data_IF_609114908270
#
_entry.id   IF_609114908270
#
_cell.length_a   1.000
_cell.length_b   1.000
_cell.length_c   1.000
_cell.angle_alpha   90.00
_cell.angle_beta   90.00
_cell.angle_gamma   90.00
#
_symmetry.space_group_name_H-M   'P 1'
#
loop_
_entity.id
_entity.type
_entity.pdbx_description
1 polymer ?
#
# COMPACT_ATOMS: atom_id res chain seq x y z
N UNK A 1 -3.00 -24.45 -8.58
CA UNK A 1 -1.43 -24.71 -9.41
C UNK A 1 -2.04 -26.34 -9.78
N UNK A 2 -2.33 -26.35 -11.09
CA UNK A 2 -2.95 -27.81 -12.04
C UNK A 2 -1.33 -28.72 -11.89
N UNK A 3 -1.78 -30.20 -12.82
CA UNK A 3 -0.72 -30.94 -12.42
C UNK A 3 0.12 -30.62 -13.71
N UNK A 4 0.41 -29.53 -14.56
CA UNK A 4 1.59 -29.20 -15.57
C UNK A 4 2.22 -27.90 -14.73
N UNK A 5 1.69 -27.06 -14.27
CA UNK A 5 2.23 -26.16 -13.25
C UNK A 5 2.56 -26.79 -12.17
N UNK A 6 4.26 -26.59 -11.89
CA UNK A 6 5.09 -27.02 -10.94
C UNK A 6 5.22 -25.80 -10.04
N UNK A 7 6.18 -24.91 -10.39
CA UNK A 7 6.83 -23.94 -9.91
C UNK A 7 6.44 -22.10 -10.33
N UNK A 8 7.21 -21.10 -10.25
CA UNK A 8 6.79 -19.94 -10.28
C UNK A 8 7.93 -19.54 -11.86
N UNK A 9 7.97 -18.36 -12.47
CA UNK A 9 8.38 -18.15 -13.41
C UNK A 9 7.65 -18.66 -14.79
N UNK A 10 6.74 -18.42 -14.40
CA UNK A 10 5.68 -18.48 -15.80
C UNK A 10 5.73 -17.06 -16.87
N UNK A 11 5.58 -16.96 -18.33
CA UNK A 11 6.04 -15.55 -18.56
C UNK A 11 5.01 -14.50 -18.20
N UNK A 12 5.21 -13.51 -17.48
CA UNK A 12 3.96 -12.56 -17.38
C UNK A 12 2.35 -12.56 -17.81
N UNK A 13 2.59 -12.35 -19.46
CA UNK A 13 1.38 -12.58 -20.08
C UNK A 13 0.34 -13.67 -19.96
N UNK A 14 1.20 -14.29 -19.46
CA UNK A 14 0.68 -15.79 -19.28
C UNK A 14 0.23 -17.14 -17.87
N UNK A 15 1.03 -16.32 -17.09
CA UNK A 15 1.33 -16.46 -15.95
C UNK A 15 -0.29 -16.62 -15.02
N UNK A 16 -0.25 -17.54 -14.15
CA UNK A 16 -1.88 -18.05 -13.87
C UNK A 16 -1.81 -16.82 -12.42
N UNK A 17 -2.60 -16.41 -11.93
CA UNK A 17 -3.01 -15.65 -11.24
C UNK A 17 -2.82 -15.62 -9.30
N UNK A 18 -2.39 -17.15 -9.65
CA UNK A 18 -1.13 -17.65 -8.10
C UNK A 18 -0.17 -17.66 -8.34
N UNK A 19 0.94 -17.02 -9.22
CA UNK A 19 2.61 -16.42 -9.28
C UNK A 19 1.91 -14.76 -9.15
N UNK A 20 0.89 -13.84 -8.83
CA UNK A 20 1.05 -12.59 -8.91
C UNK A 20 0.64 -12.24 -7.33
N UNK A 21 -0.42 -13.44 -6.52
CA UNK A 21 -1.23 -13.18 -5.26
C UNK A 21 -0.07 -13.50 -4.25
N UNK A 22 0.29 -12.40 -3.67
CA UNK A 22 1.56 -12.53 -2.56
C UNK A 22 0.90 -12.09 -1.12
N UNK A 23 1.54 -12.46 -0.31
CA UNK A 23 0.72 -11.98 1.22
C UNK A 23 1.46 -10.80 1.63
N UNK A 24 1.02 -9.82 2.26
CA UNK A 24 1.57 -8.16 2.49
C UNK A 24 1.43 -8.39 4.15
N UNK A 25 1.91 -7.92 4.99
CA UNK A 25 2.06 -7.28 6.34
C UNK A 25 2.90 -6.12 6.65
N UNK A 26 1.92 -5.28 7.34
CA UNK A 26 3.15 -4.18 7.99
C UNK A 26 2.59 -3.95 9.51
N UNK A 27 4.18 -3.91 9.95
CA UNK A 27 4.03 -3.80 11.50
C UNK A 27 4.40 -2.03 11.72
N UNK A 28 4.52 -1.38 12.98
CA UNK A 28 4.82 -0.78 13.31
C UNK A 28 5.18 -0.64 14.46
N UNK A 29 6.20 -0.30 15.15
CA UNK A 29 6.27 0.17 16.40
C UNK A 29 5.70 1.41 17.29
N UNK A 30 5.37 1.07 18.58
CA UNK A 30 4.90 1.54 19.58
C UNK A 30 5.26 3.02 19.75
N UNK A 31 6.91 3.22 19.81
CA UNK A 31 7.36 4.43 19.93
C UNK A 31 7.10 4.97 18.30
N UNK A 32 6.98 4.65 17.17
CA UNK A 32 6.68 5.19 16.07
C UNK A 32 4.84 5.79 15.56
N UNK A 33 4.21 4.57 16.43
CA UNK A 33 2.62 5.19 16.89
C UNK A 33 2.23 6.35 18.08
N UNK A 34 3.43 6.49 18.74
CA UNK A 34 3.49 7.26 20.04
C UNK A 34 2.87 8.98 19.22
N UNK A 35 3.40 9.38 18.07
CA UNK A 35 3.34 10.37 17.22
C UNK A 35 1.54 10.49 16.53
N UNK A 36 0.54 11.05 17.25
CA UNK A 36 -0.92 11.40 16.66
C UNK A 36 -0.74 11.72 15.15
N UNK A 37 0.01 12.03 14.31
CA UNK A 37 -0.34 11.57 12.67
C UNK A 37 0.12 10.60 12.14
N UNK A 38 0.94 9.74 12.63
CA UNK A 38 1.63 7.86 12.35
C UNK A 38 0.45 7.88 13.12
N UNK A 39 -0.24 7.33 14.55
CA UNK A 39 -0.87 6.56 15.11
C UNK A 39 -2.91 6.55 13.45
N UNK A 40 -2.70 7.65 13.25
CA UNK A 40 -3.90 8.15 11.94
C UNK A 40 -3.41 7.37 10.97
N UNK A 41 -2.36 7.47 9.77
CA UNK A 41 -2.06 6.69 9.29
C UNK A 41 -1.92 5.32 9.53
N UNK A 42 -2.04 4.72 10.86
CA UNK A 42 -1.80 3.39 10.51
C UNK A 42 -3.13 3.14 11.04
N UNK A 43 -3.99 3.65 11.87
CA UNK A 43 -5.69 3.80 11.57
C UNK A 43 -6.19 3.15 10.21
N UNK A 44 -6.01 4.28 9.10
CA UNK A 44 -6.18 4.33 7.96
C UNK A 44 -5.61 3.18 7.38
N UNK A 45 -4.56 2.98 7.48
CA UNK A 45 -3.86 1.53 6.70
C UNK A 45 -4.54 0.53 7.20
N UNK A 46 -4.68 0.16 7.86
CA UNK A 46 -5.60 -0.99 8.85
C UNK A 46 -6.85 -0.42 8.22
N UNK A 47 -7.75 0.00 7.89
CA UNK A 47 -9.35 -0.11 7.11
C UNK A 47 -9.28 0.05 6.19
N UNK A 48 -7.99 0.62 5.00
CA UNK A 48 -7.98 0.12 3.97
C UNK A 48 -7.48 -1.50 3.10
N UNK A 49 -6.40 -1.78 4.27
CA UNK A 49 -6.96 -3.46 4.69
C UNK A 49 -7.53 -4.25 4.55
N UNK A 50 -9.02 -3.79 5.42
CA UNK A 50 -10.34 -4.21 5.23
C UNK A 50 -10.97 -4.58 3.97
N UNK A 51 -10.83 -3.60 3.11
CA UNK A 51 -11.55 -3.43 1.64
C UNK A 51 -10.99 -4.17 0.92
N UNK A 52 -10.04 -4.91 1.07
CA UNK A 52 -9.27 -6.17 0.37
C UNK A 52 -9.31 -6.10 -0.99
N UNK A 53 -8.79 -4.53 -1.33
CA UNK A 53 -8.82 -3.94 -2.84
C UNK A 53 -7.28 -4.57 -3.23
N UNK A 54 -7.07 -5.24 -4.37
CA UNK A 54 -5.63 -5.48 -5.28
C UNK A 54 -4.19 -4.73 -4.93
N UNK A 55 -3.75 -4.94 -4.35
CA UNK A 55 -2.44 -3.77 -4.39
C UNK A 55 -1.46 -4.44 -5.32
N UNK A 56 -0.47 -3.45 -5.93
CA UNK A 56 0.36 -3.67 -6.44
C UNK A 56 1.85 -3.36 -5.92
N UNK A 57 3.34 -3.92 -6.76
CA UNK A 57 3.85 -3.48 -6.07
C UNK A 57 4.83 -2.08 -6.19
N UNK A 58 4.32 -1.53 -7.84
CA UNK A 58 4.39 -0.22 -8.66
C UNK A 58 4.13 0.66 -7.06
N UNK A 59 3.10 0.58 -6.09
CA UNK A 59 2.84 1.60 -5.24
C UNK A 59 3.53 1.37 -3.91
N UNK A 60 4.94 0.37 -3.83
CA UNK A 60 5.57 0.59 -2.26
C UNK A 60 6.77 1.23 -2.53
N UNK A 61 6.75 1.92 -3.19
CA UNK A 61 8.10 3.38 -3.15
C UNK A 61 7.23 4.16 -2.62
N UNK A 62 6.06 4.51 -2.72
CA UNK A 62 5.15 5.62 -2.08
C UNK A 62 4.35 5.38 -1.14
N UNK A 63 3.58 3.82 -0.76
CA UNK A 63 3.59 3.93 0.39
C UNK A 63 4.56 3.61 1.38
N UNK A 64 5.92 3.70 1.43
CA UNK A 64 6.85 2.94 2.56
C UNK A 64 7.47 4.61 3.01
N UNK A 65 7.52 5.25 1.98
CA UNK A 65 7.84 6.82 1.79
C UNK A 65 6.77 7.56 2.77
N UNK A 66 5.74 7.67 2.12
CA UNK A 66 4.63 8.02 2.92
C UNK A 66 4.01 7.80 4.05
N UNK A 67 4.12 6.56 4.39
CA UNK A 67 4.06 6.39 5.88
C UNK A 67 5.28 6.56 6.80
N UNK A 68 6.49 6.72 6.29
CA UNK A 68 7.31 7.19 7.35
C UNK A 68 7.23 8.41 7.17
N UNK A 69 6.48 9.61 7.02
CA UNK A 69 5.78 11.06 7.00
C UNK A 69 6.89 11.96 5.91
N UNK A 70 7.83 11.31 5.15
CA UNK A 70 8.54 11.51 3.80
C UNK A 70 7.78 12.48 2.74
N UNK A 71 7.46 13.90 2.59
CA UNK A 71 6.75 14.26 1.68
C UNK A 71 7.73 14.67 0.29
N UNK A 72 7.30 14.58 -0.80
CA UNK A 72 7.82 15.79 -1.86
C UNK A 72 7.06 16.63 -2.90
N UNK A 73 7.76 17.85 -3.29
CA UNK A 73 7.18 19.02 -3.73
C UNK A 73 7.25 18.45 -4.92
N UNK A 74 7.92 18.06 -5.46
CA UNK A 74 8.08 18.13 -6.60
C UNK A 74 7.40 16.57 -7.60
N UNK A 75 6.68 15.88 -6.64
CA UNK A 75 6.03 14.79 -7.63
C UNK A 75 7.00 13.70 -7.32
N UNK A 76 7.90 13.32 -6.28
CA UNK A 76 8.46 12.55 -6.40
C UNK A 76 7.86 11.19 -5.83
N UNK A 77 6.86 11.56 -4.97
CA UNK A 77 5.69 10.53 -4.21
C UNK A 77 4.05 10.89 -4.73
N UNK A 78 4.18 9.74 -5.83
CA UNK A 78 2.43 9.48 -6.07
C UNK A 78 1.80 9.43 -4.64
N UNK A 79 0.64 10.46 -4.25
CA UNK A 79 -0.17 10.29 -3.22
C UNK A 79 -0.95 9.20 -3.26
N UNK A 80 -1.45 9.26 -4.96
CA UNK A 80 -2.65 8.00 -5.25
C UNK A 80 -1.95 6.52 -5.09
N UNK A 81 -0.92 6.43 -4.45
CA UNK A 81 -0.07 5.37 -4.36
C UNK A 81 0.10 4.75 -2.67
N UNK A 82 0.13 6.48 -2.15
CA UNK A 82 0.21 6.34 -0.71
C UNK A 82 -0.48 5.84 -0.31
N UNK A 83 -0.45 4.35 0.59
CA UNK A 83 -1.56 3.50 1.29
C UNK A 83 -1.77 4.39 2.61
N UNK A 84 -0.94 5.18 3.40
CA UNK A 84 -0.95 5.78 4.41
C UNK A 84 -1.66 7.25 4.45
N UNK A 85 -1.66 7.62 3.19
CA UNK A 85 -2.07 9.10 2.87
C UNK A 85 -3.90 8.97 3.61
N UNK A 86 -3.82 9.96 3.97
CA UNK A 86 -5.11 10.93 4.68
C UNK A 86 -5.56 12.02 3.76
N UNK A 87 -6.44 11.79 2.76
CA UNK A 87 -7.02 13.22 2.28
C UNK A 87 -7.28 14.03 3.08
N UNK A 88 -7.20 15.10 2.79
CA UNK A 88 -7.22 16.32 3.26
C UNK A 88 -9.27 16.55 3.54
N UNK A 89 -9.85 16.72 4.66
CA UNK A 89 -11.35 16.81 4.65
C UNK A 89 -11.75 17.92 3.89
N UNK A 90 -11.31 19.04 4.52
CA UNK A 90 -10.94 20.30 3.50
C UNK A 90 -11.49 20.21 1.89
N UNK A 91 -10.87 18.91 1.13
CA UNK A 91 -11.08 18.89 -0.44
C UNK A 91 -12.82 17.91 -0.58
N UNK A 92 -12.52 16.97 0.53
CA UNK A 92 -14.28 16.24 0.22
C UNK A 92 -15.00 16.93 0.49
N UNK A 93 -15.22 17.68 1.00
CA UNK A 93 -16.53 19.02 0.85
C UNK A 93 -16.71 19.37 0.14
N UNK A 94 -16.25 19.98 -1.23
CA UNK A 94 -15.91 20.80 -1.94
C UNK A 94 -16.14 20.01 -3.30
N UNK A 95 -16.92 18.42 -3.16
CA UNK A 95 -16.88 17.87 -4.63
C UNK A 95 -18.33 17.52 -4.93
#
# INVERSE_FOLDING_TARGET
>A
INEREHLHGTPRNMAPPEQFRVPMLVWMSDKYLASPQHAQMSAHLKQQAEIKVPRRHVELYDTIMGCLGYTSPNGGINQNNNWCHIPDAQKVAAK
#
